data_IF_390405626253
#
_entry.id   IF_390405626253
#
_cell.length_a   1.000
_cell.length_b   1.000
_cell.length_c   1.000
_cell.angle_alpha   90.00
_cell.angle_beta   90.00
_cell.angle_gamma   90.00
#
_symmetry.space_group_name_H-M   'P 1'
#
loop_
_entity.id
_entity.type
_entity.pdbx_description
1 polymer ?
#
# COMPACT_ATOMS: atom_id res chain seq x y z
N UNK A 1 -14.07 17.74 -16.09
CA UNK A 1 -14.14 16.73 -14.98
C UNK A 1 -12.42 16.66 -14.31
N UNK A 2 -12.34 17.43 -13.38
CA UNK A 2 -10.93 17.80 -12.70
C UNK A 2 -10.81 16.16 -12.19
N UNK A 3 -9.66 15.59 -12.44
CA UNK A 3 -9.02 14.89 -11.95
C UNK A 3 -8.70 15.27 -10.63
N UNK A 4 -9.23 14.98 -9.13
CA UNK A 4 -8.65 15.23 -8.13
C UNK A 4 -7.52 14.06 -7.82
N UNK A 5 -6.53 14.25 -8.10
CA UNK A 5 -5.23 13.51 -7.86
C UNK A 5 -5.44 13.17 -6.25
N UNK A 6 -6.15 11.83 -6.01
CA UNK A 6 -5.62 10.84 -4.35
C UNK A 6 -4.63 11.63 -4.11
N UNK A 7 -4.36 12.53 -3.79
CA UNK A 7 -2.87 12.45 -2.64
C UNK A 7 -2.75 11.83 -1.88
N UNK A 8 -2.42 10.50 -2.04
CA UNK A 8 -1.97 9.43 -0.44
C UNK A 8 -1.35 10.37 0.70
N UNK A 9 -1.63 10.27 1.88
CA UNK A 9 -0.91 10.86 2.85
C UNK A 9 0.33 10.06 3.67
N UNK A 10 1.40 10.32 3.95
CA UNK A 10 2.52 9.12 4.63
C UNK A 10 2.02 8.74 5.56
N UNK A 11 1.17 8.81 6.39
CA UNK A 11 -0.18 8.44 7.03
C UNK A 11 -0.30 7.10 6.57
N UNK A 12 -1.48 7.34 5.46
CA UNK A 12 -2.21 6.07 4.62
C UNK A 12 -1.41 5.54 4.10
N UNK A 13 -0.25 5.48 3.43
CA UNK A 13 0.86 4.64 3.17
C UNK A 13 1.43 3.62 4.25
N UNK A 14 1.97 4.47 5.40
CA UNK A 14 2.22 3.36 6.30
C UNK A 14 1.15 2.58 6.71
N UNK A 15 0.00 2.96 6.75
CA UNK A 15 -1.48 1.96 7.62
C UNK A 15 -1.62 0.85 6.08
N UNK A 16 -1.04 1.30 4.86
CA UNK A 16 -1.06 0.21 3.64
C UNK A 16 -0.44 -0.42 3.97
N UNK A 17 0.93 -0.19 4.43
CA UNK A 17 3.04 -0.79 4.02
C UNK A 17 2.53 -2.09 5.52
N UNK A 18 1.72 -1.44 6.55
CA UNK A 18 1.74 -2.34 7.75
C UNK A 18 0.73 -3.83 7.19
N UNK A 19 -0.16 -3.37 6.79
CA UNK A 19 -1.41 -4.22 6.09
C UNK A 19 -1.10 -5.39 5.16
N UNK A 20 -0.16 -4.72 3.92
CA UNK A 20 0.83 -5.34 3.16
C UNK A 20 1.72 -6.81 3.87
N UNK A 21 2.69 -5.75 4.48
CA UNK A 21 3.38 -6.89 5.36
C UNK A 21 2.74 -8.25 6.07
N UNK A 22 1.40 -7.83 6.68
CA UNK A 22 0.66 -8.98 7.48
C UNK A 22 0.24 -9.64 6.56
N UNK A 23 -0.40 -9.12 5.51
CA UNK A 23 -0.72 -10.48 4.48
C UNK A 23 -0.16 -11.04 4.07
N UNK A 24 1.01 -10.48 3.83
CA UNK A 24 2.27 -11.57 3.33
C UNK A 24 2.97 -12.46 3.90
N UNK A 25 2.87 -12.37 5.22
CA UNK A 25 2.78 -12.99 5.86
C UNK A 25 1.73 -14.38 6.22
N UNK A 26 0.61 -13.42 5.98
CA UNK A 26 -0.33 -14.83 5.84
C UNK A 26 -0.18 -15.92 4.89
N UNK A 27 -0.14 -15.29 3.51
CA UNK A 27 0.04 -15.77 2.06
C UNK A 27 1.10 -16.99 2.21
N UNK A 28 2.36 -16.10 2.99
CA UNK A 28 3.60 -17.53 3.12
C UNK A 28 3.10 -18.73 3.59
N UNK A 29 1.76 -18.66 4.93
CA UNK A 29 1.80 -19.98 5.08
C UNK A 29 0.40 -21.05 5.23
N UNK A 30 -0.24 -20.46 3.98
CA UNK A 30 -1.51 -20.63 2.94
C UNK A 30 -1.04 -21.76 2.04
N UNK A 31 -1.71 -23.19 2.09
CA UNK A 31 -2.17 -23.54 0.99
C UNK A 31 -2.59 -23.04 -0.29
N UNK A 32 -2.34 -23.27 -1.32
CA UNK A 32 -3.26 -22.44 -2.48
C UNK A 32 -5.12 -22.63 -2.47
N UNK A 33 -5.42 -23.66 -1.78
CA UNK A 33 -6.88 -24.06 -1.48
C UNK A 33 -7.61 -23.17 -0.64
N UNK A 34 -6.59 -22.88 0.69
CA UNK A 34 -6.67 -21.81 2.09
C UNK A 34 -6.56 -20.22 1.08
N UNK A 35 -5.64 -20.26 0.16
CA UNK A 35 -5.94 -19.31 0.22
C UNK A 35 -6.73 -18.82 -0.82
N UNK A 36 -7.18 -19.70 -1.89
CA UNK A 36 -8.76 -19.03 -2.70
C UNK A 36 -9.82 -19.27 -2.14
N UNK A 37 -9.77 -19.98 -0.59
CA UNK A 37 -11.42 -19.54 -0.05
C UNK A 37 -11.11 -18.30 0.60
N UNK A 38 -10.13 -17.64 0.96
CA UNK A 38 -9.75 -16.23 1.79
C UNK A 38 -9.36 -15.30 1.03
N UNK A 39 -9.26 -15.19 -0.47
CA UNK A 39 -8.68 -14.08 -1.31
C UNK A 39 -9.56 -13.10 -1.29
N UNK A 40 -10.49 -13.19 -1.07
CA UNK A 40 -11.59 -11.69 -0.74
C UNK A 40 -11.57 -10.84 0.44
N UNK A 41 -10.47 -11.29 1.40
CA UNK A 41 -10.75 -10.62 2.54
C UNK A 41 -8.82 -9.43 2.53
N UNK A 42 -8.26 -9.62 1.16
CA UNK A 42 -7.28 -9.16 1.09
C UNK A 42 -7.13 -7.66 0.32
N UNK A 43 -6.78 -7.17 0.64
CA UNK A 43 -6.28 -5.66 0.57
C UNK A 43 -6.29 -5.39 -1.49
N UNK A 44 -6.23 -5.93 -1.60
CA UNK A 44 -6.71 -5.88 -3.91
C UNK A 44 -7.37 -6.54 -3.96
N UNK A 45 -8.52 -6.70 -2.63
CA UNK A 45 -9.66 -7.11 -3.46
C UNK A 45 -10.35 -8.34 -3.88
N UNK A 46 -11.59 -8.30 -5.23
CA UNK A 46 -11.78 -9.44 -5.63
C UNK A 46 -11.00 -9.69 -7.35
N UNK A 47 -9.78 -10.09 -7.12
CA UNK A 47 -9.19 -10.53 -8.44
C UNK A 47 -9.36 -11.89 -8.72
N UNK A 48 -10.58 -12.19 -9.80
CA UNK A 48 -10.73 -13.29 -10.19
C UNK A 48 -9.36 -14.19 -10.63
N UNK A 49 -9.49 -15.42 -10.78
CA UNK A 49 -8.44 -16.87 -11.31
C UNK A 49 -7.01 -16.37 -10.71
N UNK A 50 -6.66 -14.80 -9.65
CA UNK A 50 -5.26 -14.91 -9.65
C UNK A 50 -4.91 -16.31 -8.32
N UNK A 51 -3.81 -16.75 -8.69
CA UNK A 51 -2.97 -17.88 -7.63
C UNK A 51 -2.43 -17.38 -6.57
N UNK A 52 -1.80 -18.27 -5.72
CA UNK A 52 -1.45 -17.40 -4.19
C UNK A 52 0.02 -16.79 -4.46
N UNK A 53 0.48 -17.08 -5.22
CA UNK A 53 2.12 -16.75 -5.57
C UNK A 53 1.89 -15.19 -6.73
N UNK A 54 0.77 -15.36 -7.65
CA UNK A 54 0.59 -13.79 -8.21
C UNK A 54 0.25 -13.03 -6.93
N UNK A 55 -0.76 -13.59 -5.92
CA UNK A 55 -1.14 -12.48 -5.08
C UNK A 55 -0.30 -12.57 -4.04
N UNK A 56 1.34 -13.27 -3.94
CA UNK A 56 2.26 -12.94 -3.24
C UNK A 56 2.95 -11.47 -3.55
N UNK A 57 3.25 -11.99 -5.60
CA UNK A 57 4.42 -11.00 -5.65
C UNK A 57 3.11 -9.65 -6.31
N UNK A 58 2.12 -9.55 -6.27
CA UNK A 58 1.18 -8.03 -6.40
C UNK A 58 1.60 -7.59 -5.03
N UNK A 59 1.45 -7.83 -3.94
CA UNK A 59 1.24 -7.86 -2.57
C UNK A 59 2.75 -7.11 -2.51
N UNK A 60 4.12 -7.77 -2.87
CA UNK A 60 5.26 -7.39 -2.58
C UNK A 60 5.50 -5.97 -4.00
N UNK A 61 4.92 -5.84 -5.11
CA UNK A 61 4.88 -4.96 -5.77
C UNK A 61 4.25 -3.59 -5.28
N UNK A 62 3.04 -4.07 -4.54
CA UNK A 62 2.01 -3.09 -3.69
C UNK A 62 3.43 -2.24 -2.51
N UNK A 63 4.05 -3.39 -1.61
CA UNK A 63 4.98 -2.45 -1.15
C UNK A 63 5.61 -2.05 -1.44
N UNK A 64 6.29 -2.86 -2.07
CA UNK A 64 7.93 -1.58 -2.36
C UNK A 64 7.51 -0.56 -3.22
N UNK A 65 6.28 -0.26 -4.04
CA UNK A 65 6.07 0.72 -4.43
C UNK A 65 5.43 2.09 -3.33
N UNK A 66 4.70 1.91 -2.09
CA UNK A 66 4.63 2.10 -1.53
C UNK A 66 5.77 2.72 -0.70
N UNK A 67 6.50 2.01 -0.16
CA UNK A 67 7.86 2.30 0.27
C UNK A 67 8.66 3.12 -0.83
N UNK A 68 8.92 3.07 -1.67
CA UNK A 68 8.98 4.16 -2.70
C UNK A 68 8.60 5.57 -2.37
N UNK A 69 6.88 5.48 -2.40
CA UNK A 69 6.62 6.97 -2.15
C UNK A 69 6.63 7.45 -0.95
N UNK A 70 6.75 6.83 0.06
CA UNK A 70 7.35 7.30 1.19
C UNK A 70 8.49 7.71 1.51
N UNK A 71 9.43 7.10 0.61
CA UNK A 71 11.05 7.90 0.34
C UNK A 71 10.80 9.11 -0.24
N UNK A 72 9.93 9.31 -1.16
CA UNK A 72 9.68 10.50 -2.27
C UNK A 72 9.28 11.44 -1.07
N UNK A 73 8.24 11.17 -0.52
CA UNK A 73 7.38 12.15 0.46
C UNK A 73 8.49 12.85 1.41
N UNK A 74 9.67 12.22 1.59
CA UNK A 74 10.69 12.49 2.69
C UNK A 74 10.17 12.94 4.16
N UNK A 75 11.16 13.20 5.11
CA UNK A 75 10.72 12.72 6.90
C UNK A 75 9.52 14.21 7.10
N UNK A 76 9.44 15.18 6.38
CA UNK A 76 8.41 16.27 6.71
C UNK A 76 7.53 16.42 5.65
N UNK A 77 6.57 16.21 5.04
CA UNK A 77 5.70 16.23 4.84
C UNK A 77 4.33 17.12 5.64
N UNK A 78 5.07 17.78 6.49
CA UNK A 78 4.39 18.74 7.81
C UNK A 78 5.20 19.92 8.10
N UNK A 79 5.67 20.59 7.22
CA UNK A 79 6.06 22.36 7.18
C UNK A 79 5.76 23.21 6.56
N UNK A 80 4.74 23.68 7.40
CA UNK A 80 3.97 25.48 7.94
C UNK A 80 4.90 25.79 6.62
N UNK A 81 3.55 26.67 5.76
CA UNK A 81 4.49 27.95 5.11
C UNK A 81 4.44 28.91 5.90
N UNK A 82 5.54 29.12 6.53
CA UNK A 82 4.79 30.48 7.59
C UNK A 82 6.54 31.23 7.82
N UNK A 83 6.34 32.32 6.72
CA UNK A 83 7.54 33.63 7.07
C UNK A 83 8.15 33.43 6.11
N UNK A 84 8.16 34.49 4.64
CA UNK A 84 8.75 35.71 5.10
C UNK A 84 8.30 36.42 3.63
N UNK A 85 7.25 37.63 4.79
CA UNK A 85 7.27 39.51 3.76
C UNK A 85 8.21 40.17 4.81
N UNK A 86 9.19 40.43 4.60
CA UNK A 86 10.08 41.54 5.35
C UNK A 86 9.19 42.99 6.04
N UNK A 87 10.36 43.45 6.55
CA UNK A 87 10.35 44.81 7.21
C UNK A 87 9.74 45.51 6.62
#
# INVERSE_FOLDING_TARGET
MTQDEIKLTREQLEKMNRLHRRELRQIKNMSEAQFQAFRRNFSFGQLADITREEAHALLTSMLALNLQLLSDLGPNSGTTYQNHIDS
#
